data_IF_719923941249
#
_entry.id   IF_719923941249
#
_cell.length_a   1.000
_cell.length_b   1.000
_cell.length_c   1.000
_cell.angle_alpha   90.00
_cell.angle_beta   90.00
_cell.angle_gamma   90.00
#
_symmetry.space_group_name_H-M   'P 1'
#
loop_
_entity.id
_entity.type
_entity.pdbx_description
1 polymer ?
#
# COMPACT_ATOMS: atom_id res chain seq x y z
N UNK A 1 0.35 -8.26 -2.46
CA UNK A 1 0.41 -8.71 -0.80
C UNK A 1 2.22 -7.83 -0.55
N UNK A 2 2.14 -6.84 0.59
CA UNK A 2 3.38 -6.68 1.05
C UNK A 2 3.75 -7.19 2.14
N UNK A 3 4.46 -7.78 2.81
CA UNK A 3 5.07 -8.07 3.97
C UNK A 3 6.44 -8.26 4.64
N UNK A 4 6.11 -8.44 5.30
CA UNK A 4 7.57 -8.68 7.02
C UNK A 4 7.94 -7.51 7.53
N UNK A 5 9.38 -7.18 7.23
CA UNK A 5 10.10 -6.10 7.93
C UNK A 5 10.69 -5.66 6.26
N UNK A 6 10.39 -3.81 6.33
CA UNK A 6 11.08 -3.30 5.63
C UNK A 6 11.76 -2.03 5.61
N UNK A 7 12.96 -2.51 5.41
CA UNK A 7 14.55 -1.42 6.05
C UNK A 7 15.32 -1.82 5.35
N UNK A 8 15.65 -2.05 3.98
CA UNK A 8 16.73 -2.20 2.93
C UNK A 8 17.81 -1.18 2.68
N UNK A 9 18.92 -1.51 2.81
CA UNK A 9 20.09 -1.05 2.83
C UNK A 9 19.53 0.05 1.69
N UNK A 10 20.06 -0.33 0.56
CA UNK A 10 19.35 0.94 -0.45
C UNK A 10 17.84 0.56 -1.32
N UNK A 11 17.01 1.52 -0.43
CA UNK A 11 15.40 1.51 -0.35
C UNK A 11 15.38 1.91 -1.64
N UNK A 12 15.87 2.79 -2.19
CA UNK A 12 15.40 2.92 -3.69
C UNK A 12 14.85 1.66 -4.73
N UNK A 13 16.28 1.01 -4.86
CA UNK A 13 16.70 0.28 -5.71
C UNK A 13 15.91 -1.10 -5.01
N UNK A 14 15.36 -0.96 -4.18
CA UNK A 14 14.43 -2.05 -3.50
C UNK A 14 12.87 -1.82 -3.88
N UNK A 15 12.63 -0.86 -4.16
CA UNK A 15 11.35 -0.32 -4.22
C UNK A 15 10.82 0.22 -5.99
N UNK A 16 12.16 0.89 -6.39
CA UNK A 16 11.69 1.46 -7.71
C UNK A 16 10.97 0.06 -8.60
N UNK A 17 11.73 -1.16 -9.01
CA UNK A 17 11.13 -2.26 -9.44
C UNK A 17 9.31 -2.37 -9.46
N UNK A 18 8.77 -1.90 -8.49
CA UNK A 18 7.63 -2.05 -7.79
C UNK A 18 6.83 -1.24 -8.46
N UNK A 19 7.48 0.09 -7.82
CA UNK A 19 6.82 1.61 -8.60
C UNK A 19 6.42 1.60 -10.09
N UNK A 20 7.41 0.98 -11.12
CA UNK A 20 7.53 1.10 -12.22
C UNK A 20 6.53 0.07 -12.58
N UNK A 21 6.44 -0.99 -12.21
CA UNK A 21 5.39 -2.30 -12.66
C UNK A 21 4.01 -1.37 -12.24
N UNK A 22 3.85 -0.80 -11.31
CA UNK A 22 2.27 -0.14 -11.00
C UNK A 22 2.15 0.64 -12.16
N UNK A 23 3.12 1.57 -11.94
CA UNK A 23 3.10 2.97 -13.06
C UNK A 23 2.24 1.76 -14.25
N UNK A 24 2.89 1.17 -15.18
CA UNK A 24 2.92 0.40 -16.14
C UNK A 24 1.56 -0.14 -16.11
N UNK A 25 1.08 -0.77 -15.05
CA UNK A 25 -0.15 -1.11 -15.31
C UNK A 25 -1.35 -0.41 -15.11
N UNK A 26 -1.15 0.66 -14.31
CA UNK A 26 -1.79 1.84 -14.07
C UNK A 26 -2.00 2.29 -15.94
N UNK A 27 -0.96 2.78 -16.54
CA UNK A 27 -1.23 2.97 -18.09
C UNK A 27 -1.54 2.19 -18.65
N UNK A 28 -2.00 0.56 -18.64
CA UNK A 28 -2.56 -0.69 -19.30
C UNK A 28 -4.07 -0.61 -18.69
N UNK A 29 -4.27 0.37 -18.24
CA UNK A 29 -6.12 -0.07 -17.66
C UNK A 29 -6.92 0.60 -18.54
N UNK A 30 -8.22 -0.34 -18.69
CA UNK A 30 -8.90 0.61 -19.74
C UNK A 30 -9.72 1.51 -19.21
N UNK A 31 -10.22 2.77 -19.56
CA UNK A 31 -10.56 3.97 -19.48
C UNK A 31 -12.24 3.84 -18.62
N UNK A 32 -12.39 2.83 -18.94
CA UNK A 32 -13.84 2.24 -17.88
C UNK A 32 -13.98 0.78 -17.90
N UNK A 33 -14.79 0.04 -16.47
CA UNK A 33 -14.65 -1.05 -16.19
C UNK A 33 -13.14 -1.21 -16.04
N UNK A 34 -12.65 -1.07 -14.89
CA UNK A 34 -11.62 -1.73 -13.92
C UNK A 34 -12.03 -2.96 -12.93
N UNK A 35 -10.87 -3.53 -12.95
CA UNK A 35 -11.25 -5.00 -11.67
C UNK A 35 -11.34 -4.24 -10.72
N UNK A 36 -11.68 -5.23 -9.80
CA UNK A 36 -11.94 -4.66 -7.98
C UNK A 36 -10.37 -5.37 -7.24
N UNK A 37 -9.85 -4.84 -7.16
CA UNK A 37 -8.05 -4.68 -6.59
C UNK A 37 -7.77 -4.56 -4.92
N UNK A 38 -7.54 -5.53 -4.35
CA UNK A 38 -7.36 -5.75 -2.97
C UNK A 38 -5.72 -5.79 -2.59
N UNK A 39 -5.51 -4.81 -2.05
CA UNK A 39 -3.73 -4.62 -1.57
C UNK A 39 -4.02 -4.99 -0.25
N UNK A 40 -2.84 -6.04 -0.07
CA UNK A 40 -2.78 -6.27 1.55
C UNK A 40 -1.53 -5.79 1.81
N UNK A 41 -1.05 -5.12 2.87
CA UNK A 41 0.09 -4.85 3.72
C UNK A 41 -0.24 -5.11 5.41
N UNK A 42 0.72 -6.24 5.28
CA UNK A 42 1.03 -6.97 6.60
C UNK A 42 2.34 -6.47 6.83
N UNK A 43 2.47 -5.33 7.55
CA UNK A 43 4.28 -5.24 7.78
C UNK A 43 4.94 -5.50 9.50
N UNK A 44 5.52 -6.41 9.84
CA UNK A 44 6.12 -6.08 11.45
C UNK A 44 6.51 -4.73 11.59
N UNK A 45 7.27 -4.23 10.28
CA UNK A 45 8.18 -3.13 10.62
C UNK A 45 8.24 -2.25 9.30
N UNK A 46 8.76 -1.31 9.55
CA UNK A 46 9.23 -0.37 8.23
C UNK A 46 9.85 0.57 8.54
N UNK A 47 10.97 1.06 8.16
CA UNK A 47 11.22 2.64 8.34
C UNK A 47 11.14 3.56 7.79
N UNK A 48 11.34 4.91 8.42
CA UNK A 48 10.71 6.39 7.73
C UNK A 48 11.30 6.23 6.20
N UNK A 49 12.00 6.09 5.93
CA UNK A 49 12.84 5.77 3.86
C UNK A 49 11.34 4.90 3.28
N UNK A 50 11.43 3.73 4.06
CA UNK A 50 10.01 2.75 3.16
C UNK A 50 8.70 3.13 3.51
N UNK A 51 9.03 4.03 4.55
CA UNK A 51 6.85 4.73 5.00
C UNK A 51 7.02 5.47 3.60
N UNK A 52 8.03 6.43 3.24
CA UNK A 52 7.98 7.08 1.79
C UNK A 52 7.55 6.42 0.87
N UNK A 53 8.30 5.70 0.15
CA UNK A 53 7.85 4.83 -0.74
C UNK A 53 6.10 4.10 -0.78
N UNK A 54 6.52 3.62 0.51
CA UNK A 54 4.89 2.76 0.57
C UNK A 54 4.01 3.85 0.30
N UNK A 55 4.16 5.13 0.98
CA UNK A 55 2.95 6.42 -0.26
C UNK A 55 2.91 6.90 -1.02
N UNK A 56 4.27 6.60 -1.69
CA UNK A 56 4.26 6.92 -3.59
C UNK A 56 3.74 5.65 -4.24
N UNK A 57 3.87 4.37 -3.58
CA UNK A 57 2.57 3.30 -4.07
C UNK A 57 1.24 3.47 -3.91
N UNK A 58 0.40 4.12 -3.00
CA UNK A 58 -0.71 4.54 -2.15
C UNK A 58 -0.97 5.79 -3.29
N UNK A 59 0.06 6.62 -3.38
CA UNK A 59 -0.58 7.70 -4.79
C UNK A 59 -0.50 6.70 -6.19
N UNK A 60 -0.07 5.81 -6.80
CA UNK A 60 -0.31 5.22 -7.88
C UNK A 60 -1.52 4.23 -8.01
N UNK A 61 -1.66 3.67 -6.65
CA UNK A 61 -3.10 2.97 -6.39
C UNK A 61 -3.93 4.14 -6.59
N UNK A 62 -4.23 5.35 -5.85
CA UNK A 62 -5.22 6.67 -6.11
C UNK A 62 -5.55 6.36 -7.81
N UNK A 63 -4.50 6.47 -8.29
CA UNK A 63 -4.80 6.90 -9.67
C UNK A 63 -5.22 5.85 -10.26
N UNK A 64 -5.10 4.60 -10.15
CA UNK A 64 -5.82 3.32 -10.61
C UNK A 64 -7.26 3.35 -10.18
N UNK A 65 -7.71 3.95 -8.81
CA UNK A 65 -8.57 3.89 -8.40
C UNK A 65 -9.46 5.03 -9.03
N UNK A 66 -8.96 6.23 -9.15
CA UNK A 66 -9.72 7.37 -9.69
C UNK A 66 -9.93 6.96 -11.16
N UNK A 67 -9.07 6.14 -12.31
CA UNK A 67 -10.01 5.55 -13.38
C UNK A 67 -10.51 4.44 -13.41
N UNK A 68 -10.89 4.07 -12.32
CA UNK A 68 -12.24 3.41 -12.22
C UNK A 68 -12.71 1.99 -11.61
N UNK A 69 -10.90 1.65 -11.65
CA UNK A 69 -10.44 0.35 -10.72
C UNK A 69 -11.07 0.73 -8.91
N UNK A 70 -11.90 -0.55 -8.27
CA UNK A 70 -12.17 -0.77 -7.58
C UNK A 70 -11.31 -0.95 -6.34
N UNK A 71 -10.68 0.00 -6.27
CA UNK A 71 -9.19 -0.25 -5.21
C UNK A 71 -9.44 -0.10 -3.65
N UNK A 72 -9.50 -1.28 -2.78
CA UNK A 72 -9.33 -1.55 -1.45
C UNK A 72 -7.41 -1.98 -1.40
N UNK A 73 -7.53 -0.68 0.29
CA UNK A 73 -6.12 -1.37 0.89
C UNK A 73 -6.49 -2.03 2.05
N UNK A 74 -6.18 -3.67 2.43
CA UNK A 74 -5.98 -3.96 3.73
C UNK A 74 -4.61 -3.98 4.48
N UNK A 75 -5.24 -3.43 5.74
CA UNK A 75 -4.13 -2.71 6.71
C UNK A 75 -4.24 -4.06 7.65
N UNK A 76 -3.12 -4.92 8.02
CA UNK A 76 -3.15 -5.97 8.50
C UNK A 76 -2.40 -5.30 9.80
N UNK A 77 -2.71 -5.61 10.95
CA UNK A 77 -1.77 -5.46 12.16
C UNK A 77 -1.96 -6.39 13.28
N UNK A 78 -1.08 -6.56 14.45
CA UNK A 78 -1.33 -7.48 15.21
C UNK A 78 -1.53 -7.08 16.68
N UNK A 79 -2.77 -7.06 17.43
CA UNK A 79 -3.94 -7.17 18.04
C UNK A 79 -3.35 -6.01 19.14
N UNK A 80 -1.87 -6.29 19.74
CA UNK A 80 -1.13 -5.98 20.36
C UNK A 80 -0.14 -4.38 19.87
N UNK A 81 -0.04 -4.16 18.84
CA UNK A 81 1.01 -2.98 17.67
C UNK A 81 -0.77 -2.36 17.70
N UNK A 82 -0.71 -1.56 18.15
CA UNK A 82 -1.21 -0.27 18.48
C UNK A 82 -0.35 0.83 17.53
N UNK A 83 0.66 0.82 17.70
CA UNK A 83 1.58 1.80 16.67
C UNK A 83 1.58 1.46 15.22
N UNK A 84 1.62 0.53 14.94
CA UNK A 84 1.33 -0.41 13.17
C UNK A 84 0.13 0.19 12.88
N UNK A 85 -1.42 0.05 13.71
CA UNK A 85 -2.65 0.13 13.59
C UNK A 85 -2.48 1.84 13.68
N UNK A 86 -1.93 2.89 14.73
CA UNK A 86 -1.62 4.60 14.10
C UNK A 86 -1.09 4.65 12.78
N UNK A 87 0.02 4.17 12.71
CA UNK A 87 0.58 4.60 11.40
C UNK A 87 -0.30 3.88 9.65
N UNK A 88 -1.20 3.26 10.08
CA UNK A 88 -2.52 2.40 8.81
C UNK A 88 -3.27 3.68 9.06
N UNK A 89 -3.74 4.37 10.12
CA UNK A 89 -4.20 5.52 10.08
C UNK A 89 -3.97 6.81 9.85
N UNK A 90 -2.72 7.13 9.45
CA UNK A 90 -1.94 8.42 9.29
C UNK A 90 -1.99 7.79 7.76
N UNK A 91 -1.64 6.99 7.21
CA UNK A 91 -1.48 6.55 5.46
C UNK A 91 -2.92 6.74 5.42
N UNK A 92 -3.86 5.90 5.52
CA UNK A 92 -5.02 6.08 5.10
C UNK A 92 -5.56 7.54 4.74
N UNK A 93 -5.25 8.36 5.73
CA UNK A 93 -5.41 10.25 5.74
C UNK A 93 -5.17 10.71 4.73
N UNK A 94 -3.51 10.09 4.22
CA UNK A 94 -3.26 10.90 3.34
C UNK A 94 -3.14 10.09 1.49
N UNK A 95 -3.46 8.75 1.66
CA UNK A 95 -3.58 8.13 0.31
C UNK A 95 -5.06 8.46 -0.24
N UNK A 96 -6.07 8.58 0.18
CA UNK A 96 -7.44 8.70 -0.13
C UNK A 96 -8.27 7.43 -0.74
N UNK A 97 -7.48 6.78 -0.09
CA UNK A 97 -7.80 5.19 -0.50
C UNK A 97 -8.68 4.77 0.52
N UNK A 98 -9.86 3.83 0.20
CA UNK A 98 -10.73 3.32 1.58
C UNK A 98 -9.97 1.98 2.31
N UNK A 99 -9.33 2.18 3.26
CA UNK A 99 -8.65 0.87 3.72
C UNK A 99 -9.76 0.38 4.82
N UNK A 100 -9.55 -1.23 4.77
CA UNK A 100 -9.99 -1.51 6.04
C UNK A 100 -8.80 -1.99 7.08
N UNK A 101 -9.19 -1.92 8.29
CA UNK A 101 -7.74 -2.12 8.89
C UNK A 101 -8.17 -3.83 9.73
N UNK A 102 -7.56 -4.80 9.61
CA UNK A 102 -7.51 -6.03 10.00
C UNK A 102 -6.46 -6.65 11.01
N UNK A 103 -7.17 -7.06 11.89
CA UNK A 103 -6.15 -7.52 13.16
C UNK A 103 -6.12 -8.74 12.93
N UNK A 104 -4.69 -9.31 13.08
CA UNK A 104 -4.11 -10.20 13.27
C UNK A 104 -4.22 -10.82 14.17
N UNK A 105 -4.69 -12.03 14.29
CA UNK A 105 -4.30 -12.96 15.74
C UNK A 105 -3.44 -13.97 15.68
N UNK A 106 -2.49 -14.40 17.04
CA UNK A 106 -2.03 -15.76 16.72
C UNK A 106 -2.34 -16.74 16.31
#
# INVERSE_FOLDING_TARGET
EFKGESRPEDVRDFYMPVLEWLESYARELPAKGGKDLDFHFNFEYFNSTSAKYILDIFKILNEIHTKGSKVSVKWHYEEDDEDMLEVGMEMSRMSRLPFEYIETGD
#
